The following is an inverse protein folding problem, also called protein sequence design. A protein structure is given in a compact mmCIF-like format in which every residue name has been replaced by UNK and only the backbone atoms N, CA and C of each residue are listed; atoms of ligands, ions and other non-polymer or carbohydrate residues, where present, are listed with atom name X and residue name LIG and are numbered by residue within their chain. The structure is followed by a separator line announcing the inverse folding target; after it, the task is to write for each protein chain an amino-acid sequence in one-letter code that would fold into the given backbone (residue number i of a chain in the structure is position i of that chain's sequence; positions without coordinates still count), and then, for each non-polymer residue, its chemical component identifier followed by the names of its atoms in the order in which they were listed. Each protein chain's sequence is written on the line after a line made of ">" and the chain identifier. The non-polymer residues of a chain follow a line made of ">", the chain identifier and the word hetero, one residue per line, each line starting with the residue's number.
data_IF_835471747627
#
_entry.id   IF_835471747627
#
_cell.length_a   1.000
_cell.length_b   1.000
_cell.length_c   1.000
_cell.angle_alpha   90.00
_cell.angle_beta   90.00
_cell.angle_gamma   90.00
#
_symmetry.space_group_name_H-M   'P 1'
#
loop_
_entity.id
_entity.type
_entity.pdbx_description
1 polymer ?
#
# COMPACT_ATOMS: atom_id res chain seq x y z
N UNK A 1 -11.69 31.95 23.07
CA UNK A 1 -10.68 31.09 23.45
C UNK A 1 -10.22 30.29 22.60
N UNK A 2 -8.59 30.31 22.31
CA UNK A 2 -8.25 29.17 21.26
C UNK A 2 -8.60 28.05 21.62
N UNK A 3 -9.21 26.98 20.35
CA UNK A 3 -9.90 25.40 20.72
C UNK A 3 -8.31 24.84 20.94
N UNK A 4 -9.08 23.97 22.33
CA UNK A 4 -7.49 23.23 22.35
C UNK A 4 -7.38 21.72 21.82
N UNK A 5 -6.34 21.53 21.21
CA UNK A 5 -5.99 20.00 20.58
C UNK A 5 -4.81 19.07 21.26
N UNK A 6 -5.85 17.91 21.00
CA UNK A 6 -4.69 17.08 21.43
C UNK A 6 -4.44 15.76 20.28
N UNK A 7 -3.60 14.75 20.10
CA UNK A 7 -3.97 13.57 19.76
C UNK A 7 -3.92 12.16 20.70
N UNK A 8 -4.83 11.04 20.50
CA UNK A 8 -5.14 10.16 21.02
C UNK A 8 -5.06 8.54 20.36
N UNK A 9 -4.04 8.24 21.34
CA UNK A 9 -3.77 6.78 21.34
C UNK A 9 -4.85 5.87 22.15
N UNK A 10 -6.03 5.66 22.07
CA UNK A 10 -6.89 4.85 23.40
C UNK A 10 -6.67 3.55 22.62
N UNK A 11 -6.12 2.57 23.66
CA UNK A 11 -5.97 1.07 23.91
C UNK A 11 -4.42 0.20 22.58
N UNK A 12 -4.26 -0.81 22.96
CA UNK A 12 -3.21 -1.00 22.86
C UNK A 12 -2.42 -1.23 21.06
N UNK A 13 -2.55 -0.12 20.41
CA UNK A 13 -2.09 0.29 19.31
C UNK A 13 -0.88 0.62 19.11
N UNK A 14 0.84 0.35 19.56
CA UNK A 14 1.38 1.40 19.07
C UNK A 14 1.83 1.84 17.40
N UNK A 15 1.42 1.10 16.57
CA UNK A 15 1.68 1.49 15.76
C UNK A 15 1.06 2.65 15.20
N UNK A 16 -0.09 3.41 16.47
CA UNK A 16 -0.76 4.55 15.77
C UNK A 16 0.46 5.67 15.90
N UNK A 17 1.51 5.70 17.13
CA UNK A 17 2.82 6.32 17.58
C UNK A 17 3.26 6.97 16.08
N UNK A 18 3.41 5.68 15.14
CA UNK A 18 3.59 6.64 13.84
C UNK A 18 3.28 7.45 13.12
N UNK A 19 2.02 7.91 13.55
CA UNK A 19 0.97 8.59 12.43
C UNK A 19 0.81 10.04 13.80
N UNK A 20 0.58 9.72 15.10
CA UNK A 20 0.04 10.80 15.57
C UNK A 20 1.28 11.65 16.28
N UNK A 21 2.00 10.99 16.61
CA UNK A 21 3.01 11.48 17.57
C UNK A 21 4.17 12.96 16.35
N UNK A 22 4.38 12.05 15.03
CA UNK A 22 5.00 13.19 14.21
C UNK A 22 3.59 14.78 14.04
N UNK A 23 2.96 14.35 14.00
CA UNK A 23 1.91 15.49 14.06
C UNK A 23 1.55 15.60 15.14
N UNK A 24 1.38 15.57 16.21
CA UNK A 24 2.18 15.90 17.44
C UNK A 24 3.08 16.92 17.72
N UNK A 25 4.55 16.67 17.44
CA UNK A 25 5.34 17.21 17.40
C UNK A 25 5.42 18.56 16.19
N UNK A 26 4.88 18.41 15.13
CA UNK A 26 4.48 19.45 13.73
C UNK A 26 3.51 20.59 14.33
N UNK A 27 1.91 20.18 15.11
CA UNK A 27 1.30 20.81 15.66
C UNK A 27 1.50 21.68 17.06
N UNK A 28 2.52 20.71 17.46
CA UNK A 28 2.71 21.20 19.09
C UNK A 28 1.64 21.05 19.74
N UNK A 29 0.49 20.06 19.71
CA UNK A 29 -0.34 19.37 20.79
C UNK A 29 -0.05 18.47 21.13
N UNK A 30 -0.31 17.74 22.92
CA UNK A 30 -0.14 16.73 23.08
C UNK A 30 -0.09 15.59 22.25
N UNK A 31 0.58 14.30 22.45
CA UNK A 31 -0.13 13.14 22.75
C UNK A 31 -0.44 12.14 23.55
N UNK A 32 -1.50 11.59 23.81
CA UNK A 32 -2.28 11.18 24.81
C UNK A 32 -2.24 9.96 24.83
N UNK A 33 -2.10 8.99 25.47
CA UNK A 33 -2.81 7.54 25.61
C UNK A 33 -3.07 6.89 27.12
N UNK A 34 -3.34 5.82 27.25
CA UNK A 34 -3.70 5.38 27.96
C UNK A 34 -3.11 3.99 28.53
N UNK A 35 -2.15 3.58 27.42
CA UNK A 35 -1.40 2.60 28.02
C UNK A 35 0.08 2.81 28.46
N UNK A 36 0.37 2.52 28.96
CA UNK A 36 2.00 2.82 29.84
C UNK A 36 3.25 2.35 28.96
N UNK A 37 3.21 1.47 28.22
CA UNK A 37 4.24 0.87 27.02
C UNK A 37 4.04 1.61 25.86
N UNK A 38 2.80 2.39 25.35
CA UNK A 38 2.65 3.54 24.29
C UNK A 38 3.56 4.78 24.51
N UNK A 39 3.23 5.08 26.24
CA UNK A 39 3.79 6.19 26.35
C UNK A 39 5.21 6.38 26.62
N UNK A 40 5.76 5.09 26.99
CA UNK A 40 7.02 4.88 27.48
C UNK A 40 8.07 4.68 25.87
N UNK A 41 7.61 4.12 24.48
CA UNK A 41 7.87 3.86 23.01
C UNK A 41 7.58 5.51 23.01
N UNK A 42 6.92 5.83 22.82
CA UNK A 42 6.76 7.65 22.68
C UNK A 42 7.94 8.38 23.24
N UNK A 43 8.15 8.19 24.23
CA UNK A 43 9.55 9.13 25.23
C UNK A 43 10.88 8.61 24.72
N UNK A 44 10.72 7.16 24.35
CA UNK A 44 11.85 6.57 23.75
C UNK A 44 12.25 7.02 22.36
N UNK A 45 10.85 6.82 21.16
CA UNK A 45 11.34 7.04 20.08
C UNK A 45 11.14 8.64 19.99
N UNK A 46 10.03 9.09 20.31
CA UNK A 46 10.09 10.60 19.72
C UNK A 46 9.72 11.77 21.15
N UNK A 47 11.18 11.53 21.38
CA UNK A 47 11.70 12.38 22.83
C UNK A 47 10.60 13.70 23.11
N UNK A 48 10.87 14.15 21.34
CA UNK A 48 10.28 15.87 21.54
C UNK A 48 8.61 16.01 21.10
N UNK A 49 8.22 14.83 21.53
CA UNK A 49 7.11 14.88 21.49
C UNK A 49 6.44 14.38 22.95
N UNK A 50 5.36 15.74 23.24
CA UNK A 50 4.38 15.91 24.54
C UNK A 50 3.44 14.74 25.07
N UNK A 51 4.08 13.82 25.08
CA UNK A 51 3.62 12.48 25.68
C UNK A 51 2.63 12.54 27.21
N UNK A 52 1.60 12.22 27.04
CA UNK A 52 1.48 12.16 28.51
C UNK A 52 0.37 10.79 28.69
N UNK A 53 0.64 10.15 29.86
CA UNK A 53 0.10 9.11 30.14
C UNK A 53 -1.03 9.10 30.91
N UNK A 54 -2.39 8.91 30.63
CA UNK A 54 -3.88 8.99 31.63
C UNK A 54 -4.19 8.01 31.74
N UNK A 55 -4.14 7.42 32.82
CA UNK A 55 -4.74 6.58 33.92
C UNK A 55 -6.19 6.07 32.84
N UNK A 56 -6.75 4.84 32.81
CA UNK A 56 -7.59 3.68 32.10
C UNK A 56 -8.72 4.88 32.40
N UNK A 57 -8.99 4.52 34.07
CA UNK A 57 -10.42 5.10 34.22
C UNK A 57 -10.84 6.70 34.06
N UNK A 58 -9.88 7.37 33.63
CA UNK A 58 -9.99 8.84 33.54
C UNK A 58 -9.82 9.39 32.09
N UNK A 59 -9.30 8.42 31.32
CA UNK A 59 -8.96 8.83 30.21
C UNK A 59 -10.14 9.52 29.51
N UNK A 60 -11.30 9.03 29.37
CA UNK A 60 -12.27 9.39 28.52
C UNK A 60 -12.90 10.74 29.32
N UNK A 61 -12.90 11.09 30.82
CA UNK A 61 -13.16 12.36 31.10
C UNK A 61 -12.30 13.68 30.83
N UNK A 62 -11.07 12.65 31.07
CA UNK A 62 -10.09 14.05 31.03
C UNK A 62 -10.01 14.61 29.54
N UNK A 63 -9.68 13.59 28.66
CA UNK A 63 -10.02 14.29 26.99
C UNK A 63 -11.12 14.82 26.88
N UNK A 64 -12.49 14.61 27.12
CA UNK A 64 -13.44 15.68 26.62
C UNK A 64 -13.46 17.13 28.02
N UNK A 65 -13.16 17.00 28.55
CA UNK A 65 -12.79 17.93 29.87
C UNK A 65 -12.00 19.36 29.18
N UNK A 66 -10.67 18.61 28.77
CA UNK A 66 -10.15 19.55 28.72
C UNK A 66 -9.53 19.85 27.09
N UNK A 67 -10.16 19.23 26.34
CA UNK A 67 -9.85 19.38 24.63
C UNK A 67 -11.13 19.48 23.80
N UNK A 68 -11.03 19.94 22.60
CA UNK A 68 -12.48 20.35 21.50
C UNK A 68 -11.78 19.93 20.25
N UNK A 69 -10.70 19.55 20.10
CA UNK A 69 -10.47 18.69 19.04
C UNK A 69 -9.65 17.48 19.33
N UNK A 70 -9.39 16.58 18.74
CA UNK A 70 -8.95 15.21 18.85
C UNK A 70 -8.40 14.81 17.75
N UNK A 71 -7.57 14.24 17.34
CA UNK A 71 -6.93 13.27 16.36
C UNK A 71 -6.35 11.79 16.50
N UNK A 72 -7.55 11.43 16.16
CA UNK A 72 -6.96 9.96 16.19
C UNK A 72 -7.45 8.56 14.95
N UNK A 73 -6.44 7.75 15.18
CA UNK A 73 -6.10 6.96 14.27
C UNK A 73 -7.72 5.70 14.55
N UNK A 74 -8.38 5.72 15.76
CA UNK A 74 -9.62 4.87 15.93
C UNK A 74 -10.98 5.97 14.93
N UNK A 75 -11.82 4.72 14.82
CA UNK A 75 -13.03 5.13 13.93
C UNK A 75 -13.91 5.79 14.91
N UNK A 76 -14.64 6.85 14.43
CA UNK A 76 -15.38 8.12 14.61
C UNK A 76 -16.53 6.84 15.85
N UNK A 77 -17.22 5.93 15.31
CA UNK A 77 -17.98 5.16 15.63
C UNK A 77 -17.47 4.17 16.90
N UNK A 78 -16.14 3.75 17.18
CA UNK A 78 -15.82 3.42 18.44
C UNK A 78 -15.46 4.74 19.28
N UNK A 79 -14.81 5.48 18.86
CA UNK A 79 -14.64 6.65 19.72
C UNK A 79 -15.85 7.17 20.15
N UNK A 80 -17.02 7.12 19.79
CA UNK A 80 -18.25 7.86 19.98
C UNK A 80 -18.65 6.57 21.26
N UNK A 81 -18.87 5.18 20.97
CA UNK A 81 -19.27 4.66 22.08
C UNK A 81 -18.29 4.65 23.36
N UNK A 82 -16.92 5.23 23.18
CA UNK A 82 -16.26 5.16 24.61
C UNK A 82 -16.65 6.48 25.35
N UNK A 83 -16.86 7.60 24.40
CA UNK A 83 -16.59 9.15 24.86
C UNK A 83 -17.89 9.77 24.96
N UNK A 84 -18.59 9.06 24.51
CA UNK A 84 -20.34 9.90 24.20
C UNK A 84 -20.88 10.44 25.89
N UNK A 85 -21.42 8.73 26.60
CA UNK A 85 -21.77 9.23 27.81
C UNK A 85 -21.11 10.88 28.45
N UNK A 86 -19.12 10.72 28.50
CA UNK A 86 -18.77 11.61 28.94
C UNK A 86 -18.74 13.13 28.62
N UNK A 87 -19.54 12.86 26.59
CA UNK A 87 -19.81 14.58 26.15
C UNK A 87 -20.78 14.76 26.91
N UNK A 88 -21.99 13.94 26.95
CA UNK A 88 -23.39 13.96 27.37
C UNK A 88 -23.27 14.62 28.92
N UNK A 89 -22.53 14.25 29.96
CA UNK A 89 -22.25 14.95 31.24
C UNK A 89 -21.87 15.66 31.19
N UNK A 90 -20.92 16.09 30.37
CA UNK A 90 -20.37 17.55 30.10
C UNK A 90 -20.47 18.62 29.80
N UNK A 91 -21.64 18.12 28.88
CA UNK A 91 -22.34 19.42 27.43
C UNK A 91 -21.61 19.70 26.64
N UNK A 92 -20.31 18.90 26.17
CA UNK A 92 -19.69 19.08 25.40
C UNK A 92 -19.07 18.29 24.56
N UNK A 93 -19.55 18.77 22.93
CA UNK A 93 -18.76 18.05 21.70
C UNK A 93 -17.49 18.24 21.48
N UNK A 94 -16.75 16.66 21.60
CA UNK A 94 -15.29 16.96 20.81
C UNK A 94 -15.31 16.50 19.48
N UNK A 95 -14.05 17.47 18.71
CA UNK A 95 -14.41 17.45 17.02
C UNK A 95 -13.18 16.25 16.83
N UNK A 96 -13.52 15.09 15.69
CA UNK A 96 -12.47 14.46 15.86
C UNK A 96 -11.85 14.30 14.49
N UNK A 97 -10.73 14.47 14.31
CA UNK A 97 -9.55 14.83 12.94
C UNK A 97 -9.19 12.61 12.74
N UNK A 98 -9.80 12.51 11.76
CA UNK A 98 -9.55 10.89 11.58
C UNK A 98 -8.00 10.99 10.81
N UNK A 99 -7.43 10.21 11.75
CA UNK A 99 -5.92 10.07 10.93
C UNK A 99 -5.75 8.64 10.43
N UNK A 100 -5.59 8.37 9.06
CA UNK A 100 -5.28 6.62 8.37
C UNK A 100 -4.48 6.39 8.20
N UNK A 101 -4.37 5.01 9.41
CA UNK A 101 -3.20 4.63 9.38
C UNK A 101 -3.02 3.29 8.19
N UNK A 102 -2.16 3.77 7.41
CA UNK A 102 -1.73 2.33 6.43
C UNK A 102 -2.90 1.20 6.04
N UNK A 103 -4.07 1.82 5.52
CA UNK A 103 -5.18 0.84 5.52
C UNK A 103 -4.87 0.97 3.74
N UNK A 104 -4.08 0.84 2.78
CA UNK A 104 -4.30 0.82 1.43
C UNK A 104 -4.57 -0.98 0.79
N UNK A 105 -3.66 -1.77 1.54
CA UNK A 105 -3.73 -3.59 1.44
C UNK A 105 -4.32 -4.25 2.72
N UNK A 106 -4.98 -4.21 3.85
CA UNK A 106 -5.08 -4.84 4.85
C UNK A 106 -6.63 -5.04 4.07
N UNK A 107 -6.87 -4.97 2.94
CA UNK A 107 -8.45 -5.36 2.59
C UNK A 107 -8.74 -6.98 2.93
N UNK A 108 -8.49 -7.49 4.36
CA UNK A 108 -9.29 -8.96 4.61
C UNK A 108 -10.49 -9.05 5.87
N UNK A 109 -9.90 -7.49 6.93
CA UNK A 109 -10.47 -7.68 7.89
C UNK A 109 -11.63 -6.25 8.20
N UNK A 110 -11.07 -5.70 7.62
CA UNK A 110 -11.40 -3.88 8.43
C UNK A 110 -12.37 -3.33 7.00
N UNK A 111 -13.73 -2.89 6.92
CA UNK A 111 -14.40 -2.36 6.00
C UNK A 111 -13.47 -0.79 5.82
N UNK A 112 -12.64 -0.52 5.15
CA UNK A 112 -11.96 0.11 4.91
C UNK A 112 -12.45 1.68 4.99
N UNK A 113 -13.51 1.89 4.36
CA UNK A 113 -14.20 2.95 4.09
C UNK A 113 -15.57 3.76 5.08
N UNK A 114 -15.72 2.59 6.25
CA UNK A 114 -17.03 3.01 6.98
C UNK A 114 -16.91 3.62 8.25
N UNK A 115 -15.45 3.73 8.32
CA UNK A 115 -14.66 4.73 9.32
C UNK A 115 -15.03 6.15 8.77
N UNK A 116 -14.37 6.35 7.23
CA UNK A 116 -15.00 7.28 6.69
C UNK A 116 -16.36 7.83 6.11
N UNK A 117 -17.45 7.49 6.69
CA UNK A 117 -18.75 7.47 6.38
C UNK A 117 -19.29 8.68 7.58
N UNK A 118 -18.43 8.29 8.81
CA UNK A 118 -18.98 9.13 9.90
C UNK A 118 -18.38 9.99 10.46
N UNK A 119 -16.72 9.84 9.90
CA UNK A 119 -15.50 10.78 10.32
C UNK A 119 -16.30 12.36 9.54
N UNK A 120 -15.77 13.21 10.62
CA UNK A 120 -15.77 15.20 10.76
C UNK A 120 -15.21 15.21 9.35
N UNK A 121 -13.97 14.99 10.20
CA UNK A 121 -12.47 15.69 9.29
C UNK A 121 -11.50 14.56 9.26
N UNK A 122 -10.54 14.14 8.06
CA UNK A 122 -9.74 13.29 7.33
C UNK A 122 -8.15 13.95 7.03
N UNK A 123 -6.91 13.62 7.21
CA UNK A 123 -6.25 14.10 6.95
C UNK A 123 -5.42 13.43 5.55
N UNK A 124 -4.50 14.19 4.40
CA UNK A 124 -4.08 13.47 3.23
C UNK A 124 -2.98 14.34 2.72
N UNK A 125 -1.94 12.97 2.49
CA UNK A 125 -0.26 12.99 1.66
C UNK A 125 -0.57 14.57 0.88
N UNK A 126 0.47 15.23 1.03
CA UNK A 126 1.14 16.19 -0.20
C UNK A 126 0.71 17.48 -0.45
N UNK A 127 0.71 18.40 0.14
CA UNK A 127 0.32 20.11 -0.20
C UNK A 127 -0.04 20.23 -1.94
N UNK A 128 1.55 19.85 -2.73
CA UNK A 128 0.75 19.40 -4.43
C UNK A 128 0.27 18.71 -4.60
N UNK A 129 -0.06 17.27 -4.49
CA UNK A 129 -1.22 16.67 -4.50
C UNK A 129 -3.06 17.19 -4.42
N UNK A 130 -3.20 18.03 -3.07
CA UNK A 130 -4.40 18.36 -2.58
C UNK A 130 -4.66 19.72 -3.88
N UNK A 131 -3.48 20.43 -4.13
CA UNK A 131 -3.33 21.88 -4.78
C UNK A 131 -3.65 21.14 -6.28
N UNK A 132 -3.13 20.20 -6.56
CA UNK A 132 -3.74 20.01 -8.15
C UNK A 132 -5.13 19.06 -8.64
N UNK A 133 -5.38 18.15 -7.13
CA UNK A 133 -6.78 17.92 -6.93
C UNK A 133 -7.58 19.47 -6.90
N UNK A 134 -7.23 20.50 -6.64
CA UNK A 134 -8.08 21.74 -6.20
C UNK A 134 -8.44 22.02 -7.01
N UNK A 135 -6.89 22.65 -7.81
CA UNK A 135 -7.03 23.60 -9.10
C UNK A 135 -7.39 23.30 -9.96
N UNK A 136 -7.33 21.78 -10.33
CA UNK A 136 -8.16 20.98 -11.89
C UNK A 136 -9.65 20.70 -11.68
N UNK A 137 -10.33 21.54 -11.98
CA UNK A 137 -11.60 20.85 -11.70
C UNK A 137 -11.89 18.84 -12.91
N UNK A 138 -11.17 18.90 -13.36
CA UNK A 138 -10.96 17.92 -14.34
C UNK A 138 -9.92 16.23 -13.88
N UNK A 139 -9.64 16.52 -12.44
CA UNK A 139 -9.14 15.94 -11.59
C UNK A 139 -9.71 14.75 -10.56
N UNK A 140 -10.44 13.84 -10.61
CA UNK A 140 -11.02 12.55 -9.54
C UNK A 140 -10.25 12.55 -8.99
N UNK A 141 -8.94 11.91 -9.31
CA UNK A 141 -8.07 10.87 -8.53
C UNK A 141 -7.03 11.16 -8.83
N UNK A 142 -5.56 11.65 -7.90
CA UNK A 142 -4.59 11.51 -7.72
C UNK A 142 -3.71 10.77 -7.41
N UNK A 143 -2.48 9.73 -8.25
CA UNK A 143 -1.58 8.93 -7.68
C UNK A 143 -0.21 9.70 -7.51
N UNK A 144 0.27 8.81 -6.66
CA UNK A 144 1.99 9.30 -6.59
C UNK A 144 3.23 8.23 -7.36
N UNK A 145 2.63 7.54 -7.91
CA UNK A 145 3.43 6.46 -8.93
C UNK A 145 3.20 6.91 -10.28
N UNK A 146 4.47 7.20 -10.83
CA UNK A 146 4.62 6.85 -12.23
C UNK A 146 5.18 5.05 -12.89
N UNK A 147 4.31 3.85 -12.49
CA UNK A 147 4.94 2.65 -12.17
C UNK A 147 5.53 2.34 -14.35
N UNK A 148 6.52 1.93 -14.13
CA UNK A 148 6.94 1.69 -15.67
C UNK A 148 6.19 0.44 -16.41
N UNK A 149 5.24 -0.13 -15.96
CA UNK A 149 3.77 -1.15 -16.43
C UNK A 149 3.10 0.13 -17.61
N UNK A 150 3.09 1.60 -16.82
CA UNK A 150 2.59 2.30 -17.99
C UNK A 150 3.35 3.16 -19.03
N UNK A 151 4.57 2.71 -19.23
CA UNK A 151 5.50 2.42 -20.33
C UNK A 151 5.74 0.89 -21.31
N UNK A 152 5.46 -0.38 -20.81
CA UNK A 152 5.80 -1.32 -21.10
C UNK A 152 4.58 -2.19 -21.60
N UNK A 153 3.35 -2.19 -20.81
CA UNK A 153 2.19 -2.96 -20.57
C UNK A 153 1.23 -2.69 -21.88
N UNK A 154 1.17 -3.49 -22.81
CA UNK A 154 -0.32 -3.07 -23.85
C UNK A 154 -1.75 -2.86 -23.06
N UNK A 155 -1.58 -2.97 -21.75
CA UNK A 155 -3.19 -2.53 -21.23
C UNK A 155 -2.84 -1.30 -21.01
N UNK A 156 -2.00 -0.15 -21.00
CA UNK A 156 -1.32 1.12 -21.11
C UNK A 156 -1.09 1.70 -22.15
N UNK A 157 -1.36 1.07 -22.94
CA UNK A 157 -0.84 1.33 -24.68
C UNK A 157 -2.65 2.14 -25.02
N UNK A 158 -2.46 3.28 -24.60
CA UNK A 158 -3.26 4.32 -24.79
C UNK A 158 -2.50 5.69 -24.85
N UNK A 159 -3.59 6.90 -25.69
CA UNK A 159 -2.92 8.12 -25.75
C UNK A 159 -3.30 8.84 -24.32
N UNK A 160 -2.49 9.17 -23.19
CA UNK A 160 -2.91 9.91 -22.08
C UNK A 160 -2.87 11.65 -22.65
N UNK A 161 -3.65 11.70 -21.34
CA UNK A 161 -3.60 13.35 -21.51
C UNK A 161 -2.67 13.85 -20.60
N UNK A 162 -1.49 14.69 -21.18
CA UNK A 162 -0.53 15.73 -20.13
C UNK A 162 -1.01 16.47 -19.53
N UNK A 163 -0.46 17.55 -18.72
CA UNK A 163 -0.40 18.46 -17.48
C UNK A 163 0.22 19.22 -17.07
N UNK A 164 0.53 20.10 -17.41
CA UNK A 164 1.96 20.85 -16.42
C UNK A 164 1.64 21.44 -15.22
N UNK A 165 1.76 21.15 -13.98
CA UNK A 165 1.21 22.21 -12.99
C UNK A 165 2.40 21.67 -11.76
N UNK A 166 3.22 22.90 -11.48
CA UNK A 166 3.49 23.15 -10.56
C UNK A 166 5.89 22.08 -10.68
N UNK A 167 5.89 22.99 -11.75
CA UNK A 167 7.26 21.81 -12.18
C UNK A 167 6.86 20.71 -12.47
N UNK A 168 5.68 20.44 -13.18
CA UNK A 168 5.54 18.61 -13.08
C UNK A 168 4.87 18.46 -14.03
N UNK A 169 5.09 17.29 -14.90
CA UNK A 169 4.07 16.63 -15.91
C UNK A 169 3.29 15.51 -14.85
N UNK A 170 1.85 15.81 -15.50
CA UNK A 170 0.55 14.94 -15.06
C UNK A 170 0.14 14.55 -15.82
N UNK A 171 -0.02 12.83 -15.68
CA UNK A 171 -0.49 12.01 -17.22
C UNK A 171 -2.18 11.31 -16.50
N UNK A 172 -2.59 11.08 -17.15
CA UNK A 172 -3.60 10.23 -17.25
C UNK A 172 -3.42 8.83 -17.09
N UNK A 173 -3.88 8.03 -16.00
CA UNK A 173 -3.39 6.74 -16.45
C UNK A 173 -4.76 5.68 -16.25
N UNK A 174 -4.62 4.37 -16.36
CA UNK A 174 -6.06 3.58 -16.51
C UNK A 174 -6.02 2.89 -15.00
N UNK A 175 -5.01 2.64 -14.52
CA UNK A 175 -4.98 1.83 -12.93
C UNK A 175 -3.92 2.64 -12.22
N UNK A 176 -4.26 2.50 -10.86
CA UNK A 176 -3.12 2.32 -10.01
C UNK A 176 -3.29 1.19 -8.51
N UNK A 177 -2.22 1.15 -7.63
CA UNK A 177 -2.20 0.02 -6.36
C UNK A 177 -3.11 0.30 -5.50
N UNK A 178 -4.14 0.63 -5.14
CA UNK A 178 -4.97 1.75 -4.73
C UNK A 178 -4.57 2.31 -3.60
N UNK A 179 -3.29 3.61 -3.91
CA UNK A 179 -2.65 3.91 -3.39
C UNK A 179 -2.90 5.75 -3.90
N UNK A 180 -4.10 6.43 -3.72
CA UNK A 180 -4.62 7.64 -4.22
C UNK A 180 -5.06 8.52 -3.42
N UNK A 181 -5.10 9.89 -3.69
CA UNK A 181 -6.13 10.84 -2.94
C UNK A 181 -7.18 11.38 -4.19
N UNK A 182 -8.25 11.78 -3.41
CA UNK A 182 -9.63 12.11 -4.07
C UNK A 182 -10.32 12.74 -3.06
N UNK A 183 -11.21 13.39 -3.62
CA UNK A 183 -12.35 14.25 -2.35
C UNK A 183 -13.67 13.19 -2.47
N UNK A 184 -13.86 13.97 -0.60
CA UNK A 184 -14.89 12.92 -0.11
C UNK A 184 -16.22 12.90 -1.45
N UNK A 185 -16.25 13.50 -1.89
CA UNK A 185 -17.34 13.69 -2.64
C UNK A 185 -17.60 12.36 -3.58
N UNK A 186 -16.68 12.54 -4.65
CA UNK A 186 -15.94 11.23 -5.48
C UNK A 186 -15.94 10.06 -5.09
N UNK A 187 -15.17 9.95 -3.53
CA UNK A 187 -15.11 8.73 -3.28
C UNK A 187 -16.34 7.89 -2.68
N UNK A 188 -17.53 9.47 -2.63
CA UNK A 188 -18.81 8.62 -1.88
C UNK A 188 -19.67 7.82 -2.82
N UNK A 189 -19.41 8.47 -4.04
CA UNK A 189 -19.79 8.34 -5.52
C UNK A 189 -19.24 6.97 -6.48
N UNK A 190 -18.13 6.35 -5.99
CA UNK A 190 -17.21 5.28 -6.58
C UNK A 190 -17.04 4.07 -5.01
N UNK A 191 -17.66 4.44 -4.06
CA UNK A 191 -17.66 3.29 -2.78
C UNK A 191 -18.40 1.97 -3.11
N UNK A 192 -19.04 2.00 -3.67
CA UNK A 192 -19.83 0.55 -4.20
C UNK A 192 -19.09 -0.25 -5.38
N UNK A 193 -18.36 0.66 -5.62
CA UNK A 193 -17.48 0.15 -6.68
C UNK A 193 -15.78 -0.80 -6.13
N UNK A 194 -15.25 0.19 -5.32
CA UNK A 194 -14.44 -0.15 -3.96
C UNK A 194 -14.74 -1.10 -2.98
N UNK A 195 -16.32 -1.10 -2.51
CA UNK A 195 -16.73 -1.99 -2.16
C UNK A 195 -16.60 -3.64 -2.75
N UNK A 196 -16.87 -3.54 -4.03
CA UNK A 196 -17.40 -5.38 -4.47
C UNK A 196 -15.64 -6.02 -4.39
N UNK A 197 -14.78 -4.81 -4.43
CA UNK A 197 -13.46 -5.49 -4.38
C UNK A 197 -12.71 -6.26 -3.16
N UNK A 198 -13.55 -5.27 -1.87
CA UNK A 198 -13.30 -6.24 -0.59
C UNK A 198 -14.06 -7.22 -0.32
N UNK A 199 -15.05 -7.86 -1.45
CA UNK A 199 -15.87 -8.83 -0.93
C UNK A 199 -14.93 -10.32 -1.56
N UNK A 200 -15.30 -11.35 -0.63
CA UNK A 200 -14.62 -12.60 -0.85
C UNK A 200 -15.45 -13.37 -1.84
N UNK A 201 -14.73 -13.29 -3.07
CA UNK A 201 -15.54 -14.12 -4.38
C UNK A 201 -14.75 -15.41 -4.76
N UNK A 202 -14.67 -16.17 -3.57
CA UNK A 202 -14.35 -17.47 -3.14
C UNK A 202 -15.46 -18.95 -3.93
N UNK A 203 -14.76 -18.75 -5.37
CA UNK A 203 -14.69 -19.90 -5.92
C UNK A 203 -13.55 -21.17 -5.37
N UNK A 204 -13.87 -22.36 -5.05
CA UNK A 204 -12.37 -23.03 -4.54
C UNK A 204 -11.78 -23.27 -5.92
N UNK A 205 -10.42 -23.31 -6.10
CA UNK A 205 -9.73 -23.34 -6.59
C UNK A 205 -9.59 -25.22 -7.27
N UNK A 206 -9.31 -25.77 -6.35
CA UNK A 206 -9.72 -26.96 -6.59
C UNK A 206 -10.49 -27.82 -6.91
N UNK A 207 -11.68 -27.39 -7.33
CA UNK A 207 -12.92 -28.31 -8.25
C UNK A 207 -12.10 -28.50 -9.61
N UNK A 208 -11.39 -27.62 -10.44
CA UNK A 208 -10.58 -27.45 -11.59
C UNK A 208 -9.57 -27.60 -12.05
N UNK A 209 -8.58 -28.49 -10.87
CA UNK A 209 -7.41 -28.94 -11.11
C UNK A 209 -7.24 -30.10 -12.02
N UNK A 210 -8.67 -31.23 -12.29
CA UNK A 210 -8.46 -31.88 -12.86
C UNK A 210 -8.57 -32.27 -14.05
N UNK A 211 -8.68 -30.91 -14.90
CA UNK A 211 -9.55 -31.34 -16.55
C UNK A 211 -9.37 -29.96 -17.08
N UNK A 212 -8.08 -29.85 -17.83
CA UNK A 212 -7.84 -28.84 -18.45
C UNK A 212 -8.24 -27.89 -19.39
N UNK A 213 -9.48 -28.24 -19.94
CA UNK A 213 -10.31 -27.87 -21.03
C UNK A 213 -11.45 -27.56 -20.01
N UNK A 214 -11.95 -27.52 -19.32
CA UNK A 214 -12.83 -26.89 -17.97
C UNK A 214 -12.15 -25.59 -17.58
N UNK A 215 -10.84 -25.97 -17.06
CA UNK A 215 -10.17 -24.85 -16.42
C UNK A 215 -9.99 -23.67 -17.88
N UNK A 216 -9.55 -23.92 -19.14
CA UNK A 216 -10.03 -22.83 -19.78
C UNK A 216 -11.35 -22.10 -20.22
N UNK A 217 -12.30 -22.92 -19.87
CA UNK A 217 -13.70 -22.60 -20.51
C UNK A 217 -14.49 -21.67 -19.03
N UNK A 218 -13.99 -21.97 -17.94
CA UNK A 218 -14.57 -21.44 -16.60
C UNK A 218 -13.54 -20.13 -15.96
N UNK A 219 -12.15 -20.57 -16.19
CA UNK A 219 -11.38 -19.34 -15.34
C UNK A 219 -11.63 -18.23 -15.66
N UNK A 220 -12.15 -17.71 -16.33
CA UNK A 220 -12.57 -16.52 -16.77
C UNK A 220 -13.61 -15.84 -15.05
N UNK A 221 -14.70 -16.85 -15.15
CA UNK A 221 -15.07 -17.48 -14.65
C UNK A 221 -15.49 -16.41 -12.83
N UNK A 222 -14.28 -17.40 -12.10
CA UNK A 222 -13.42 -17.83 -11.15
C UNK A 222 -12.49 -16.95 -10.54
N UNK A 223 -12.22 -16.19 -11.83
CA UNK A 223 -11.15 -15.04 -10.85
C UNK A 223 -11.35 -14.03 -10.08
N UNK A 224 -10.33 -14.08 -9.11
CA UNK A 224 -10.57 -13.27 -8.01
C UNK A 224 -10.39 -11.40 -8.70
N UNK A 225 -11.10 -10.57 -8.29
CA UNK A 225 -11.50 -9.00 -9.04
C UNK A 225 -9.84 -8.44 -8.59
N UNK A 226 -9.04 -7.82 -9.37
CA UNK A 226 -7.72 -7.21 -9.27
C UNK A 226 -8.18 -5.89 -8.94
N UNK A 227 -6.80 -5.08 -8.92
CA UNK A 227 -6.53 -3.47 -8.40
C UNK A 227 -7.24 -2.57 -9.90
N UNK A 228 -6.61 -3.61 -11.36
CA UNK A 228 -6.99 -3.18 -12.21
C UNK A 228 -7.99 -3.21 -12.67
N UNK A 229 -9.04 -3.72 -12.06
CA UNK A 229 -10.67 -4.58 -12.77
C UNK A 229 -11.66 -3.05 -12.47
N UNK A 230 -11.21 -3.10 -11.53
CA UNK A 230 -12.41 -1.88 -10.92
C UNK A 230 -11.74 -0.44 -11.40
N UNK A 231 -10.63 -0.13 -11.45
CA UNK A 231 -9.80 0.57 -12.47
C UNK A 231 -10.14 1.38 -13.52
N UNK A 232 -10.57 0.42 -14.68
CA UNK A 232 -10.47 0.03 -15.67
C UNK A 232 -12.04 0.37 -15.81
N UNK A 233 -12.85 -0.02 -15.08
CA UNK A 233 -14.55 0.51 -14.90
C UNK A 233 -14.81 2.19 -14.89
N UNK A 234 -13.70 2.66 -13.61
CA UNK A 234 -13.98 3.88 -13.22
C UNK A 234 -13.47 4.70 -14.93
N UNK A 235 -12.47 4.72 -14.89
CA UNK A 235 -11.51 5.61 -15.76
C UNK A 235 -12.33 5.33 -17.32
N UNK A 236 -12.44 3.96 -17.35
CA UNK A 236 -12.87 3.74 -18.64
C UNK A 236 -12.22 3.23 -20.20
N UNK A 237 -10.89 3.08 -19.86
CA UNK A 237 -10.03 3.54 -20.83
C UNK A 237 -9.88 2.54 -21.24
N UNK A 238 -10.04 2.46 -22.54
CA UNK A 238 -9.94 0.85 -23.65
C UNK A 238 -11.07 0.22 -23.73
N UNK A 239 -11.95 0.28 -22.77
CA UNK A 239 -12.81 -0.77 -22.26
C UNK A 239 -14.16 -0.86 -23.27
N UNK A 240 -14.51 -0.15 -23.88
CA UNK A 240 -15.35 -0.36 -24.98
C UNK A 240 -14.86 -0.80 -26.32
N UNK A 241 -13.40 -0.93 -26.45
CA UNK A 241 -13.26 -1.38 -27.77
C UNK A 241 -12.91 -3.26 -27.97
N UNK A 242 -14.13 -3.41 -28.07
CA UNK A 242 -14.59 -4.95 -27.69
C UNK A 242 -13.62 -5.74 -28.92
N UNK A 243 -13.19 -5.73 -30.00
CA UNK A 243 -12.52 -6.40 -31.28
C UNK A 243 -11.26 -6.36 -30.34
N UNK A 244 -10.33 -5.13 -29.35
CA UNK A 244 -9.13 -4.97 -28.96
C UNK A 244 -9.31 -6.29 -27.74
N UNK A 245 -10.42 -5.60 -26.83
CA UNK A 245 -10.29 -6.74 -26.15
C UNK A 245 -10.31 -8.42 -26.37
N UNK A 246 -11.12 -8.70 -27.13
CA UNK A 246 -10.98 -9.94 -27.93
C UNK A 246 -9.47 -10.54 -28.13
N UNK A 247 -9.28 -9.92 -28.91
CA UNK A 247 -7.55 -9.98 -28.92
C UNK A 247 -6.78 -10.07 -28.20
N UNK A 248 -6.44 -9.59 -26.75
CA UNK A 248 -6.29 -9.81 -25.90
C UNK A 248 -6.35 -11.30 -24.71
N UNK A 249 -7.22 -11.93 -25.47
CA UNK A 249 -7.85 -13.45 -25.19
C UNK A 249 -6.65 -14.11 -25.39
N UNK A 250 -6.05 -14.38 -26.83
CA UNK A 250 -4.76 -15.09 -27.25
C UNK A 250 -4.18 -14.62 -27.38
N UNK A 251 -3.48 -13.20 -27.10
CA UNK A 251 -2.19 -13.03 -27.14
C UNK A 251 -1.59 -12.47 -25.46
N UNK A 252 -2.28 -11.52 -24.84
CA UNK A 252 -2.62 -11.17 -23.20
C UNK A 252 -3.21 -11.87 -22.28
N UNK A 253 -3.71 -13.20 -21.95
CA UNK A 253 -4.46 -13.27 -21.27
C UNK A 253 -4.48 -12.77 -19.92
N UNK A 254 -3.94 -12.04 -19.35
CA UNK A 254 -4.10 -11.66 -18.04
C UNK A 254 -4.57 -10.35 -18.47
N UNK A 255 -4.88 -9.45 -19.72
CA UNK A 255 -5.08 -7.99 -19.90
C UNK A 255 -6.90 -8.79 -20.07
N UNK A 256 -7.33 -9.66 -20.77
CA UNK A 256 -8.00 -9.98 -21.14
C UNK A 256 -9.00 -10.33 -20.11
N UNK A 257 -8.45 -10.73 -19.05
CA UNK A 257 -8.74 -11.11 -17.87
C UNK A 257 -9.60 -9.99 -16.87
N UNK A 258 -8.34 -8.94 -16.84
CA UNK A 258 -8.66 -7.44 -16.17
C UNK A 258 -10.51 -6.86 -16.89
N UNK A 259 -9.87 -6.72 -18.28
CA UNK A 259 -11.48 -6.49 -18.76
C UNK A 259 -12.71 -7.16 -18.81
N UNK A 260 -12.73 -8.59 -19.24
CA UNK A 260 -13.62 -9.76 -18.54
C UNK A 260 -14.06 -9.25 -17.34
N UNK A 261 -12.96 -9.51 -16.31
CA UNK A 261 -14.08 -9.04 -14.73
C UNK A 261 -14.31 -7.53 -14.44
N UNK A 262 -13.46 -6.50 -15.18
CA UNK A 262 -14.72 -5.03 -15.37
C UNK A 262 -15.64 -5.17 -15.64
N UNK A 263 -16.38 -5.46 -16.75
CA UNK A 263 -17.45 -6.24 -17.73
C UNK A 263 -18.36 -6.69 -16.58
N UNK A 264 -17.61 -8.28 -16.03
CA UNK A 264 -18.75 -8.88 -15.31
C UNK A 264 -19.05 -8.31 -13.95
N UNK A 265 -18.25 -7.58 -12.94
CA UNK A 265 -18.37 -7.21 -11.73
C UNK A 265 -19.32 -5.48 -12.05
N UNK A 266 -18.75 -4.66 -12.83
CA UNK A 266 -18.91 -3.26 -12.83
C UNK A 266 -19.62 -2.87 -14.19
N UNK A 267 -20.17 -3.60 -15.06
CA UNK A 267 -20.99 -3.72 -16.41
C UNK A 267 -21.64 -2.50 -15.99
N UNK A 268 -22.37 -1.87 -14.97
CA UNK A 268 -23.43 -0.87 -14.45
C UNK A 268 -22.45 0.50 -14.94
N UNK A 269 -21.20 0.52 -13.98
CA UNK A 269 -20.41 1.50 -14.13
C UNK A 269 -19.77 1.77 -15.52
N UNK A 270 -20.01 0.86 -16.29
CA UNK A 270 -18.74 1.00 -17.55
C UNK A 270 -20.12 1.34 -18.55
N UNK A 271 -21.50 0.97 -18.46
CA UNK A 271 -22.69 1.37 -19.63
C UNK A 271 -22.95 2.95 -18.89
N UNK A 272 -23.13 2.76 -17.67
CA UNK A 272 -23.89 4.24 -17.37
C UNK A 272 -23.60 5.09 -16.23
N UNK A 273 -22.43 4.39 -15.43
CA UNK A 273 -21.72 5.64 -14.78
C UNK A 273 -20.58 6.73 -15.11
N UNK A 274 -20.24 7.82 -14.78
CA UNK A 274 -20.00 8.76 -14.98
C UNK A 274 -18.25 8.02 -14.89
N UNK A 275 -17.70 8.75 -16.19
CA UNK A 275 -16.34 8.50 -16.56
C UNK A 275 -14.91 9.40 -15.18
N UNK A 276 -14.11 8.72 -14.92
CA UNK A 276 -13.64 9.52 -13.87
C UNK A 276 -11.96 9.66 -14.17
N UNK A 277 -10.76 10.47 -13.65
CA UNK A 277 -10.19 10.88 -14.14
C UNK A 277 -8.48 10.21 -13.10
N UNK A 278 -7.98 9.39 -13.47
CA UNK A 278 -7.21 9.16 -12.52
C UNK A 278 -5.65 9.50 -12.74
N UNK A 279 -5.07 10.40 -12.21
CA UNK A 279 -3.11 11.36 -12.71
C UNK A 279 -2.62 10.68 -11.81
N UNK A 280 -1.41 10.73 -12.85
CA UNK A 280 -0.05 10.77 -12.11
C UNK A 280 1.12 11.56 -12.50
N UNK A 281 1.97 11.65 -11.47
CA UNK A 281 3.27 12.58 -11.84
C UNK A 281 4.23 11.94 -12.49
N UNK A 282 4.70 12.71 -13.62
CA UNK A 282 6.32 12.34 -14.14
C UNK A 282 7.49 13.73 -13.83
N UNK A 283 8.22 13.34 -13.34
CA UNK A 283 8.92 12.09 -12.90
C UNK A 283 8.01 11.43 -11.53
N UNK A 284 7.78 10.48 -11.18
CA UNK A 284 7.25 9.72 -10.33
C UNK A 284 7.80 10.86 -8.61
N UNK A 285 6.42 10.46 -7.86
CA UNK A 285 6.19 10.84 -6.51
C UNK A 285 6.84 9.91 -5.09
N UNK A 286 6.63 8.84 -5.84
CA UNK A 286 7.19 7.72 -5.35
C UNK A 286 7.57 6.67 -5.57
N UNK A 287 8.21 5.74 -5.31
CA UNK A 287 8.78 4.60 -5.96
C UNK A 287 8.01 2.91 -5.19
N UNK A 288 8.14 1.42 -6.08
CA UNK A 288 7.81 0.72 -5.37
C UNK A 288 8.87 -0.03 -4.68
N UNK A 289 10.26 0.43 -5.05
CA UNK A 289 11.17 -0.20 -4.50
C UNK A 289 11.93 -1.77 -5.29
N UNK A 290 11.04 -1.73 -6.22
CA UNK A 290 11.08 -3.36 -6.72
C UNK A 290 12.25 -2.97 -8.24
N UNK A 291 13.50 -3.61 -8.45
CA UNK A 291 14.58 -3.30 -9.30
C UNK A 291 13.66 -3.45 -10.76
N UNK A 292 12.93 -4.61 -11.33
CA UNK A 292 12.44 -4.83 -12.05
C UNK A 292 11.12 -3.66 -12.48
N UNK A 293 10.42 -3.13 -11.95
CA UNK A 293 9.61 -1.78 -11.93
C UNK A 293 9.94 -0.28 -11.69
N UNK A 294 11.41 -0.09 -11.58
CA UNK A 294 11.88 1.18 -11.23
C UNK A 294 11.40 2.38 -12.34
N UNK A 295 10.85 3.76 -11.75
CA UNK A 295 10.39 4.36 -13.00
C UNK A 295 11.36 4.99 -13.97
N UNK A 296 10.73 4.78 -15.55
CA UNK A 296 12.27 5.31 -16.02
C UNK A 296 12.16 6.39 -16.65
N UNK A 297 12.11 7.61 -15.69
CA UNK A 297 12.23 8.85 -15.53
C UNK A 297 13.01 9.42 -14.76
N UNK A 298 13.62 8.45 -13.95
CA UNK A 298 14.88 8.56 -13.17
C UNK A 298 15.93 7.32 -13.74
N UNK A 299 17.41 8.15 -13.54
CA UNK A 299 18.53 7.87 -13.96
C UNK A 299 19.01 7.04 -12.92
N UNK A 300 18.47 5.32 -12.37
CA UNK A 300 18.63 4.53 -11.51
C UNK A 300 20.59 3.89 -11.68
N UNK A 301 21.06 3.97 -12.62
CA UNK A 301 21.86 3.38 -12.91
C UNK A 301 22.98 4.70 -12.21
N UNK A 302 22.63 5.82 -12.71
CA UNK A 302 23.59 6.65 -12.18
C UNK A 302 23.88 6.60 -10.80
N UNK A 303 22.18 6.38 -10.09
CA UNK A 303 22.14 6.39 -8.55
C UNK A 303 22.09 5.12 -7.92
N UNK A 304 22.76 3.96 -8.63
CA UNK A 304 23.55 2.79 -8.05
C UNK A 304 24.44 2.78 -8.62
N UNK A 305 24.96 3.81 -9.32
CA UNK A 305 26.72 3.39 -9.71
C UNK A 305 27.68 4.28 -8.78
N UNK A 306 27.37 4.74 -7.91
CA UNK A 306 28.00 5.84 -7.46
C UNK A 306 28.21 4.77 -6.28
N UNK A 307 27.46 3.94 -5.79
CA UNK A 307 27.42 3.25 -4.97
C UNK A 307 28.29 1.53 -4.97
N UNK A 308 28.09 0.76 -6.23
CA UNK A 308 28.78 -0.42 -6.35
C UNK A 308 29.30 -0.63 -7.54
N UNK A 309 30.38 -0.96 -8.18
CA UNK A 309 30.80 -1.35 -9.65
C UNK A 309 30.33 -2.47 -10.44
N UNK A 310 30.35 -2.46 -11.53
CA UNK A 310 29.37 -3.24 -11.85
C UNK A 310 30.03 -4.64 -12.89
N UNK A 311 31.24 -4.70 -12.77
CA UNK A 311 32.28 -5.75 -12.82
C UNK A 311 32.24 -6.44 -11.61
N UNK A 312 31.62 -6.90 -10.60
CA UNK A 312 30.99 -7.67 -9.73
C UNK A 312 29.74 -7.93 -9.34
N UNK A 313 28.82 -7.44 -10.13
CA UNK A 313 27.59 -7.91 -10.28
C UNK A 313 27.07 -8.97 -11.08
N UNK A 314 26.76 -10.13 -10.48
CA UNK A 314 26.73 -11.28 -11.55
C UNK A 314 24.85 -11.49 -11.44
N UNK A 315 24.42 -11.96 -12.56
CA UNK A 315 22.65 -12.27 -12.95
C UNK A 315 22.54 -13.26 -13.19
N UNK A 316 21.35 -14.12 -12.35
CA UNK A 316 20.74 -15.29 -12.30
C UNK A 316 19.63 -15.27 -12.46
N UNK A 317 19.10 -15.65 -14.08
CA UNK A 317 17.39 -15.67 -14.32
C UNK A 317 17.37 -15.20 -15.55
N UNK A 318 16.08 -15.58 -15.94
CA UNK A 318 15.73 -15.11 -17.70
C UNK A 318 16.55 -16.25 -18.43
N UNK A 319 17.12 -17.61 -18.09
CA UNK A 319 18.33 -17.98 -19.00
C UNK A 319 19.56 -18.02 -19.23
N UNK A 320 19.83 -16.14 -18.25
CA UNK A 320 21.50 -16.27 -17.72
C UNK A 320 21.60 -16.62 -17.09
N UNK A 321 22.95 -17.23 -16.49
CA UNK A 321 23.43 -17.73 -15.60
C UNK A 321 25.49 -17.36 -15.77
N UNK A 322 25.67 -15.87 -15.12
CA UNK A 322 26.59 -15.49 -15.13
C UNK A 322 26.82 -15.23 -13.49
N UNK A 323 27.28 -15.82 -12.68
CA UNK A 323 27.68 -15.72 -11.23
C UNK A 323 28.76 -14.79 -11.54
N UNK A 324 28.85 -13.66 -10.33
CA UNK A 324 30.18 -12.62 -10.20
C UNK A 324 30.29 -12.67 -8.28
N UNK A 325 30.86 -11.37 -7.99
CA UNK A 325 30.99 -11.52 -6.49
C UNK A 325 30.05 -11.11 -5.99
N UNK A 326 28.88 -10.32 -6.67
CA UNK A 326 27.55 -9.91 -5.98
C UNK A 326 26.33 -10.49 -6.92
N UNK A 327 25.50 -11.60 -6.50
CA UNK A 327 24.62 -12.07 -7.53
C UNK A 327 23.28 -12.01 -6.81
N UNK A 328 22.72 -11.23 -8.35
CA UNK A 328 21.17 -11.09 -8.31
C UNK A 328 20.25 -12.53 -8.90
N UNK A 329 19.75 -12.64 -8.06
CA UNK A 329 19.00 -14.24 -8.32
C UNK A 329 17.54 -14.44 -7.93
N UNK A 330 16.91 -14.87 -9.14
CA UNK A 330 15.48 -15.08 -9.09
C UNK A 330 14.96 -15.94 -7.92
N UNK A 331 14.08 -16.03 -7.10
CA UNK A 331 13.31 -17.91 -6.64
C UNK A 331 12.96 -18.14 -7.70
N UNK A 332 11.98 -17.79 -8.45
CA UNK A 332 11.75 -18.69 -9.77
C UNK A 332 12.34 -19.72 -10.23
N UNK A 333 13.93 -19.32 -10.48
CA UNK A 333 14.79 -19.92 -11.17
C UNK A 333 15.33 -20.64 -10.40
N UNK A 334 15.89 -20.50 -8.94
CA UNK A 334 16.05 -21.68 -8.29
C UNK A 334 14.97 -22.82 -7.92
N UNK A 335 13.49 -22.12 -7.91
CA UNK A 335 12.96 -23.04 -7.66
C UNK A 335 12.91 -24.36 -8.73
N UNK A 336 12.44 -24.04 -10.37
CA UNK A 336 12.79 -24.77 -11.45
C UNK A 336 13.61 -26.01 -11.42
N UNK A 337 14.86 -25.28 -11.11
CA UNK A 337 16.45 -26.51 -11.16
C UNK A 337 16.93 -26.48 -9.75
N UNK A 338 16.46 -26.76 -8.45
CA UNK A 338 16.98 -27.20 -7.40
C UNK A 338 18.44 -27.81 -7.44
N UNK A 339 18.72 -28.60 -8.36
CA UNK A 339 20.05 -29.12 -8.21
C UNK A 339 20.82 -28.36 -8.47
N UNK A 340 20.77 -27.90 -9.66
CA UNK A 340 21.64 -27.15 -10.46
C UNK A 340 22.32 -26.16 -9.40
N UNK A 341 21.64 -25.86 -8.42
CA UNK A 341 21.82 -24.18 -7.76
C UNK A 341 22.33 -24.86 -6.51
N UNK A 342 22.25 -26.23 -6.05
CA UNK A 342 22.50 -26.77 -4.75
C UNK A 342 24.11 -25.78 -4.15
N UNK A 343 24.80 -26.72 -5.15
CA UNK A 343 26.75 -26.45 -4.86
C UNK A 343 27.19 -24.83 -5.47
N UNK A 344 26.10 -24.15 -5.89
CA UNK A 344 26.64 -22.56 -6.56
C UNK A 344 25.69 -21.73 -4.78
N UNK A 345 24.50 -22.27 -4.16
CA UNK A 345 23.82 -21.57 -3.00
C UNK A 345 24.87 -21.84 -2.07
N UNK A 346 25.42 -23.42 -1.88
CA UNK A 346 26.30 -23.51 -0.62
C UNK A 346 26.99 -22.86 -0.74
N UNK A 347 28.01 -21.65 -1.64
CA UNK A 347 29.21 -21.33 -1.32
C UNK A 347 29.06 -19.65 -0.75
N UNK A 348 27.63 -19.11 -0.50
CA UNK A 348 27.18 -17.72 -0.04
C UNK A 348 27.44 -17.82 1.06
N UNK A 349 27.90 -17.05 1.56
CA UNK A 349 27.87 -15.85 2.86
C UNK A 349 27.21 -15.42 3.37
N UNK A 350 26.79 -14.39 2.57
CA UNK A 350 25.12 -13.57 2.70
C UNK A 350 24.49 -13.59 1.57
N UNK A 351 23.12 -13.21 2.56
CA UNK A 351 22.18 -13.60 1.40
C UNK A 351 21.27 -12.44 1.63
N UNK A 352 20.71 -11.38 0.75
CA UNK A 352 19.96 -10.81 1.18
C UNK A 352 18.43 -11.20 -0.09
N UNK A 353 17.25 -10.99 0.88
CA UNK A 353 16.16 -11.19 0.14
C UNK A 353 15.27 -10.14 0.13
N UNK A 354 15.43 -9.92 -1.01
CA UNK A 354 13.80 -8.55 -1.50
C UNK A 354 12.58 -9.59 -0.97
N UNK A 355 11.51 -8.43 -0.71
CA UNK A 355 10.34 -8.41 -0.21
C UNK A 355 9.92 -9.85 0.01
N UNK A 356 10.73 -10.00 1.24
CA UNK A 356 10.70 -11.37 2.54
C UNK A 356 9.61 -11.90 2.93
N UNK A 357 8.74 -10.63 2.88
CA UNK A 357 7.18 -11.27 3.52
C UNK A 357 6.41 -12.54 2.51
N UNK A 358 6.85 -12.41 1.48
CA UNK A 358 6.99 -13.41 0.60
C UNK A 358 7.00 -14.69 0.83
N UNK A 359 8.27 -14.83 2.24
CA UNK A 359 8.46 -15.67 2.86
C UNK A 359 7.52 -17.02 3.40
N UNK A 360 6.65 -16.09 4.03
CA UNK A 360 5.33 -16.56 4.45
C UNK A 360 4.79 -17.66 3.13
N UNK A 361 5.24 -17.77 2.31
CA UNK A 361 4.41 -18.97 1.01
C UNK A 361 5.50 -20.55 1.67
N UNK A 362 5.08 -21.35 1.37
CA UNK A 362 5.82 -22.76 1.81
C UNK A 362 6.88 -23.04 0.36
N UNK A 363 6.85 -22.68 -0.68
CA UNK A 363 7.90 -22.57 -1.61
C UNK A 363 9.03 -21.63 -1.45
N UNK A 364 8.85 -20.22 -0.88
CA UNK A 364 9.90 -19.26 -0.66
C UNK A 364 10.96 -19.72 0.54
N UNK A 365 9.46 -19.66 1.58
CA UNK A 365 10.43 -20.87 2.58
C UNK A 365 11.42 -21.47 2.60
N UNK A 366 11.04 -22.75 2.18
CA UNK A 366 11.73 -24.41 1.36
C UNK A 366 12.76 -23.87 0.85
N UNK A 367 12.84 -22.46 -0.08
CA UNK A 367 14.43 -22.13 -1.33
C UNK A 367 15.08 -21.66 -0.22
N UNK A 368 14.43 -20.52 0.75
CA UNK A 368 15.44 -19.47 1.15
C UNK A 368 16.48 -20.38 2.28
N UNK A 369 15.55 -21.38 3.37
CA UNK A 369 16.31 -22.29 4.13
C UNK A 369 17.48 -23.10 3.74
N UNK A 370 16.96 -23.45 2.08
CA UNK A 370 18.08 -24.38 1.95
C UNK A 370 19.95 -23.51 1.24
N UNK A 371 19.72 -22.04 1.91
CA UNK A 371 20.66 -21.18 1.31
C UNK A 371 21.75 -21.24 2.44
N UNK A 372 22.96 -22.16 2.50
CA UNK A 372 23.24 -21.99 4.14
C UNK A 372 24.32 -20.85 4.19
N UNK A 373 23.78 -19.90 4.03
CA UNK A 373 24.34 -17.98 4.03
C UNK A 373 24.29 -17.67 5.73
N UNK A 374 25.52 -17.24 5.99
CA UNK A 374 25.79 -16.97 7.66
C UNK A 374 25.13 -16.35 8.09
N UNK A 375 24.86 -15.26 7.35
CA UNK A 375 24.45 -13.59 7.39
C UNK A 375 23.28 -13.65 6.39
N UNK A 376 22.01 -12.66 7.02
CA UNK A 376 20.95 -13.20 6.17
C UNK A 376 20.11 -11.95 6.63
N UNK A 377 19.87 -11.24 5.67
CA UNK A 377 18.98 -10.11 5.12
C UNK A 377 17.72 -9.99 4.92
N UNK A 378 16.87 -9.30 5.65
CA UNK A 378 15.34 -9.51 4.91
C UNK A 378 15.09 -8.02 4.70
N UNK A 379 14.64 -7.62 3.60
CA UNK A 379 14.23 -6.01 3.19
C UNK A 379 12.98 -6.62 2.85
N UNK A 380 11.98 -5.68 3.72
CA UNK A 380 10.37 -6.02 3.63
C UNK A 380 9.98 -4.59 3.45
N UNK A 381 9.14 -4.06 3.16
CA UNK A 381 7.88 -3.08 3.53
C UNK A 381 6.78 -3.14 4.93
N UNK A 382 6.64 -4.03 4.87
CA UNK A 382 5.36 -4.89 5.53
C UNK A 382 5.64 -6.35 6.02
N UNK A 383 6.54 -6.02 7.32
CA UNK A 383 6.59 -7.44 8.22
C UNK A 383 5.25 -7.30 8.67
N UNK A 384 4.23 -8.87 8.03
CA UNK A 384 3.32 -8.89 8.83
C UNK A 384 3.15 -9.63 10.12
N UNK A 385 2.73 -9.48 11.45
CA UNK A 385 2.66 -10.23 12.88
C UNK A 385 1.58 -11.05 12.76
N UNK A 386 2.15 -12.19 13.64
CA UNK A 386 1.31 -13.22 13.65
C UNK A 386 2.11 -14.42 13.51
N UNK A 387 1.32 -16.23 13.48
CA UNK A 387 2.62 -17.51 13.38
C UNK A 387 3.41 -17.71 11.72
N UNK A 388 2.81 -16.55 10.80
CA UNK A 388 3.82 -16.31 10.14
C UNK A 388 4.99 -15.68 9.83
N UNK A 389 4.65 -14.45 10.85
CA UNK A 389 6.27 -13.79 11.03
C UNK A 389 6.92 -14.95 11.58
N UNK A 390 7.10 -16.16 12.35
CA UNK A 390 7.84 -16.88 12.56
C UNK A 390 8.72 -17.13 11.37
N UNK A 391 8.48 -17.60 10.81
CA UNK A 391 8.45 -18.36 9.33
C UNK A 391 9.87 -17.28 8.36
N UNK A 392 9.28 -15.97 8.80
CA UNK A 392 10.20 -14.74 8.31
C UNK A 392 11.17 -14.40 9.36
N UNK A 393 10.92 -14.29 10.22
CA UNK A 393 12.07 -14.43 10.77
C UNK A 393 13.21 -15.82 11.68
N UNK A 394 12.31 -17.02 11.21
CA UNK A 394 13.05 -17.88 10.79
C UNK A 394 14.34 -17.81 9.55
N UNK A 395 13.57 -17.66 8.76
CA UNK A 395 14.16 -17.14 7.08
C UNK A 395 15.68 -16.23 7.62
N UNK A 396 15.46 -15.14 8.09
CA UNK A 396 15.98 -13.91 8.20
C UNK A 396 16.89 -13.26 9.29
N UNK A 397 16.00 -13.94 10.42
CA UNK A 397 16.43 -13.26 11.68
C UNK A 397 15.53 -12.59 12.22
N UNK A 398 15.48 -11.68 13.72
CA UNK A 398 15.05 -10.54 13.84
C UNK A 398 15.12 -8.96 13.06
N UNK A 399 14.09 -8.49 13.48
CA UNK A 399 14.03 -6.89 13.03
C UNK A 399 15.24 -6.09 13.56
N UNK A 400 15.75 -5.69 12.85
CA UNK A 400 17.03 -4.83 13.22
C UNK A 400 17.23 -3.97 12.86
N UNK A 401 16.20 -3.04 11.64
CA UNK A 401 16.33 -2.25 11.58
C UNK A 401 14.86 -1.58 10.74
N UNK A 402 14.38 -0.32 11.33
CA UNK A 402 13.11 -0.18 10.58
C UNK A 402 13.13 1.32 9.88
N UNK A 403 12.86 1.77 9.05
CA UNK A 403 13.19 3.20 8.59
C UNK A 403 11.68 3.14 8.66
N UNK A 404 11.09 4.22 9.67
CA UNK A 404 9.96 5.03 9.58
C UNK A 404 9.82 6.08 8.47
N UNK A 405 8.23 6.31 8.34
CA UNK A 405 8.08 6.85 7.10
C UNK A 405 8.75 8.18 7.33
N UNK A 406 8.31 8.97 8.63
CA UNK A 406 8.97 10.38 9.19
C UNK A 406 10.16 10.60 9.12
N UNK A 407 11.41 9.90 9.45
CA UNK A 407 12.61 9.87 9.38
C UNK A 407 13.21 9.78 7.35
N UNK A 408 12.00 9.25 6.98
CA UNK A 408 12.56 9.91 5.27
C UNK A 408 11.75 10.82 4.92
N UNK A 409 10.64 11.38 5.20
CA UNK A 409 10.33 12.36 5.12
C UNK A 409 11.16 13.65 5.89
N UNK A 410 12.17 13.70 6.89
CA UNK A 410 13.08 14.90 7.40
C UNK A 410 14.08 15.05 6.55
N UNK A 411 14.18 13.69 6.24
CA UNK A 411 15.64 13.64 5.62
C UNK A 411 15.76 13.96 3.97
N UNK A 412 14.51 14.45 3.42
CA UNK A 412 13.97 14.34 2.02
C UNK A 412 14.51 13.56 1.75
N UNK A 413 14.11 12.17 1.33
CA UNK A 413 14.45 10.84 0.87
C UNK A 413 12.93 10.51 0.13
#
# INVERSE_FOLDING_TARGET
>A
MKKKAAALIYGDNPNYIDHLAPLCHYLKIPLLTNIEEIFDFTKKYYPNVDVKHIENKDVNFYVVKNFDNILACTPKNMFDTEFRLHQDVLNKEINIFWCPHGNSDKGRTVFFMEALKDASNVLVYGDKMIDFLKNNAVVDFVSVYDHLDLYTIEFHKYKSYIKTYDDKHWRTINSTTCTFLTTKNVLIKTKNIFKKYSKKNFFDRDIFKKNRILRHLFLDFFGRATGADYWSSLTKINIFKLFRILKFRYRNYGTWQIYFRSWRYNWRQILFGRKYYLWAPIPTIGTHMEYNFLPPTIDWDKIFKKEISEDKIGMIGDGVFDPREIDVVSIPTIVRDPKKFKNYLSKKEVMITDEVHHAQSTTWYKTIMKIPAVYRFGLTATPQRGEKFLLLEACTGKIIYTAGYDKLIEEKY
#
